data_IF_957512035422
#
_entry.id   IF_957512035422
#
_cell.length_a   1.000
_cell.length_b   1.000
_cell.length_c   1.000
_cell.angle_alpha   90.00
_cell.angle_beta   90.00
_cell.angle_gamma   90.00
#
_symmetry.space_group_name_H-M   'P 1'
#
loop_
_entity.id
_entity.type
_entity.pdbx_description
1 polymer ?
#
# COMPACT_ATOMS: atom_id res chain seq x y z
N UNK A 1 9.32 1.17 -12.20
CA UNK A 1 8.12 1.15 -11.37
C UNK A 1 7.79 2.76 -11.54
N UNK A 2 6.55 3.32 -11.28
CA UNK A 2 5.99 4.58 -11.40
C UNK A 2 5.49 5.13 -10.12
N UNK A 3 5.54 6.29 -10.12
CA UNK A 3 5.28 7.45 -8.82
C UNK A 3 3.95 7.24 -8.68
N UNK A 4 3.67 6.66 -7.56
CA UNK A 4 2.43 6.04 -6.71
C UNK A 4 2.79 4.72 -5.55
N UNK A 5 1.65 4.14 -5.10
CA UNK A 5 2.13 3.10 -4.57
C UNK A 5 2.10 1.81 -5.58
N UNK A 6 2.65 0.91 -5.56
CA UNK A 6 3.08 0.38 -6.20
C UNK A 6 2.93 -1.66 -4.91
N UNK A 7 1.91 -2.08 -5.30
CA UNK A 7 1.64 -3.22 -5.04
C UNK A 7 2.05 -4.32 -5.41
N UNK A 8 3.22 -5.31 -4.58
CA UNK A 8 4.01 -5.99 -5.15
C UNK A 8 3.93 -7.37 -4.31
N UNK A 9 4.28 -8.39 -4.27
CA UNK A 9 4.24 -9.59 -3.39
C UNK A 9 5.65 -9.35 -3.11
N UNK A 10 5.87 -10.25 -1.96
CA UNK A 10 7.15 -10.45 -1.20
C UNK A 10 8.06 -11.55 -2.08
N UNK A 11 7.79 -12.02 -3.40
CA UNK A 11 8.77 -12.75 -4.15
C UNK A 11 8.90 -11.92 -5.60
N UNK A 12 8.53 -10.86 -5.37
CA UNK A 12 9.24 -9.97 -6.30
C UNK A 12 10.67 -9.47 -6.49
N UNK A 13 11.81 -10.09 -7.38
CA UNK A 13 12.96 -9.91 -7.41
C UNK A 13 13.56 -8.51 -7.16
N UNK A 14 12.20 -7.67 -7.59
CA UNK A 14 12.77 -6.30 -7.20
C UNK A 14 12.49 -5.01 -6.16
N UNK A 15 12.27 -5.73 -4.92
CA UNK A 15 12.10 -5.28 -4.14
C UNK A 15 13.12 -3.96 -3.36
N UNK A 16 12.42 -2.83 -3.60
CA UNK A 16 13.80 -1.70 -3.05
C UNK A 16 14.53 -2.12 -1.22
N UNK A 17 15.77 -2.23 -1.67
CA UNK A 17 16.34 -2.05 -0.44
C UNK A 17 15.96 -1.53 0.77
N UNK A 18 15.62 0.00 0.70
CA UNK A 18 15.03 0.61 1.47
C UNK A 18 13.66 0.49 1.96
N UNK A 19 13.87 -0.25 3.33
CA UNK A 19 12.51 -0.90 4.25
C UNK A 19 12.08 -0.22 5.41
N UNK A 20 10.85 0.16 5.22
CA UNK A 20 9.96 0.98 6.04
C UNK A 20 9.06 0.13 6.60
N UNK A 21 8.63 -0.33 7.58
CA UNK A 21 7.66 -1.19 8.50
C UNK A 21 6.43 0.21 7.68
N UNK A 22 5.29 -0.60 7.91
CA UNK A 22 3.73 0.45 7.99
C UNK A 22 3.49 1.48 9.11
N UNK A 23 3.94 0.66 10.04
CA UNK A 23 3.69 1.91 11.27
C UNK A 23 4.99 2.88 11.58
N UNK A 24 5.35 2.68 10.88
CA UNK A 24 6.89 3.84 10.68
C UNK A 24 6.66 4.78 9.48
N UNK A 25 5.96 4.50 8.55
CA UNK A 25 5.64 4.50 7.25
C UNK A 25 4.32 5.95 7.94
N UNK A 26 3.73 5.15 8.19
CA UNK A 26 2.43 5.99 8.95
C UNK A 26 2.84 7.25 9.99
N UNK A 27 3.73 6.70 10.90
CA UNK A 27 4.34 8.17 11.96
C UNK A 27 4.86 8.81 11.02
N UNK A 28 5.85 8.52 10.50
CA UNK A 28 6.77 9.60 9.21
C UNK A 28 5.82 10.49 8.70
N UNK A 29 4.57 10.17 8.46
CA UNK A 29 3.61 10.61 7.41
C UNK A 29 2.82 12.02 8.36
N UNK A 30 2.67 11.75 9.04
CA UNK A 30 1.89 12.60 10.65
C UNK A 30 2.73 13.59 10.99
N UNK A 31 4.11 12.65 10.90
CA UNK A 31 5.22 14.09 11.37
C UNK A 31 5.91 14.67 10.06
N UNK A 32 5.12 14.31 9.06
CA UNK A 32 5.58 15.92 7.57
C UNK A 32 7.40 14.92 7.61
N UNK A 33 7.62 13.94 7.94
CA UNK A 33 9.17 13.27 7.93
C UNK A 33 9.05 13.21 5.98
N UNK A 34 10.49 13.22 5.45
CA UNK A 34 10.84 13.09 4.23
C UNK A 34 11.22 11.42 4.51
N UNK A 35 10.90 10.57 2.92
CA UNK A 35 11.38 9.72 2.94
C UNK A 35 12.54 9.31 1.85
N UNK A 36 13.48 8.24 1.61
CA UNK A 36 13.88 8.07 0.57
C UNK A 36 12.75 8.10 -0.90
N UNK A 37 13.49 8.39 -2.26
CA UNK A 37 12.56 8.81 -3.30
C UNK A 37 11.96 7.20 -3.68
N UNK A 38 12.85 6.06 -3.27
CA UNK A 38 12.41 4.84 -3.28
C UNK A 38 12.35 4.06 -2.01
N UNK A 39 11.38 3.54 -1.71
CA UNK A 39 11.67 2.69 -0.94
C UNK A 39 10.05 1.38 -0.77
N UNK A 40 10.54 0.44 -0.15
CA UNK A 40 9.66 -0.18 0.21
C UNK A 40 8.86 -0.48 1.76
N UNK A 41 7.67 -0.36 1.68
CA UNK A 41 6.73 -1.06 3.22
C UNK A 41 6.34 -2.18 3.34
N UNK A 42 6.81 -2.85 4.36
CA UNK A 42 6.38 -3.94 4.83
C UNK A 42 5.16 -3.82 5.77
N UNK A 43 4.13 -5.30 5.70
CA UNK A 43 3.33 -5.25 7.25
C UNK A 43 2.10 -4.79 7.02
N UNK A 44 1.53 -4.48 5.60
CA UNK A 44 0.23 -4.04 5.66
C UNK A 44 -0.83 -5.22 6.00
N UNK A 45 -0.71 -6.07 5.42
CA UNK A 45 -1.31 -6.83 5.34
C UNK A 45 -1.62 -8.12 6.38
N UNK A 46 -0.31 -7.96 7.40
CA UNK A 46 -0.02 -8.39 8.69
C UNK A 46 -0.89 -7.40 9.69
N UNK A 47 -0.57 -5.80 9.38
CA UNK A 47 -1.52 -4.99 10.70
C UNK A 47 -2.89 -4.99 10.26
N UNK A 48 -3.20 -5.34 9.18
CA UNK A 48 -4.67 -5.27 8.99
C UNK A 48 -5.68 -6.72 9.10
N UNK A 49 -4.40 -7.84 9.06
CA UNK A 49 -5.07 -9.24 9.37
C UNK A 49 -5.57 -9.35 11.11
N UNK A 50 -4.55 -8.65 11.80
CA UNK A 50 -4.47 -8.99 13.91
C UNK A 50 -4.93 -7.44 14.15
N UNK A 51 -6.05 -7.03 12.85
CA UNK A 51 -6.54 -5.57 13.75
C UNK A 51 -8.15 -5.98 14.25
N UNK A 52 -8.60 -5.45 15.29
CA UNK A 52 -9.62 -5.95 16.38
C UNK A 52 -11.05 -5.17 14.46
N UNK A 53 -10.74 -4.26 14.56
CA UNK A 53 -11.66 -3.63 13.32
C UNK A 53 -11.33 -3.61 12.29
N UNK A 54 -11.23 -4.54 11.02
CA UNK A 54 -10.16 -4.14 10.04
C UNK A 54 -10.57 -2.79 8.99
N UNK A 55 -12.50 -2.93 9.36
CA UNK A 55 -12.95 -1.31 8.12
C UNK A 55 -12.44 -0.79 9.04
N UNK A 56 -12.78 -0.19 9.95
CA UNK A 56 -11.83 1.19 10.59
C UNK A 56 -10.22 0.93 10.89
N UNK A 57 -9.42 0.14 10.97
CA UNK A 57 -8.43 0.36 10.43
C UNK A 57 -8.13 0.94 9.20
N UNK A 58 -8.69 0.24 8.31
CA UNK A 58 -8.83 0.13 6.57
C UNK A 58 -8.63 1.65 6.84
N UNK A 59 -9.66 2.16 6.95
CA UNK A 59 -9.97 3.89 6.55
C UNK A 59 -9.25 4.80 7.49
N UNK A 60 -8.69 4.79 9.17
CA UNK A 60 -7.80 5.22 9.73
C UNK A 60 -6.47 5.07 8.74
N UNK A 61 -6.40 4.35 8.04
CA UNK A 61 -5.04 4.01 7.55
C UNK A 61 -4.98 5.18 5.85
N UNK A 62 -6.02 4.97 5.53
CA UNK A 62 -7.04 5.77 4.63
C UNK A 62 -6.33 6.81 4.56
N UNK A 63 -7.09 7.73 5.64
CA UNK A 63 -7.09 8.87 6.05
C UNK A 63 -5.79 9.64 5.80
N UNK A 64 -4.71 8.72 6.74
CA UNK A 64 -3.79 9.12 7.28
C UNK A 64 -2.88 9.44 4.95
N UNK A 65 -3.09 8.57 4.54
CA UNK A 65 -2.80 8.53 3.07
C UNK A 65 -3.44 9.74 2.37
N UNK A 66 -4.46 10.12 2.36
CA UNK A 66 -5.20 11.09 2.03
C UNK A 66 -4.60 12.79 2.83
N UNK A 67 -4.99 12.87 4.14
CA UNK A 67 -4.46 13.95 4.58
C UNK A 67 -2.98 14.43 4.18
N UNK A 68 -1.82 13.54 3.74
CA UNK A 68 -0.46 13.46 3.21
C UNK A 68 -0.38 13.41 1.74
N UNK A 69 -1.38 13.26 1.06
CA UNK A 69 -1.36 13.28 -0.59
C UNK A 69 -0.42 14.48 -1.43
N UNK A 70 -0.48 15.84 -0.70
CA UNK A 70 0.39 16.69 -0.70
C UNK A 70 1.78 16.29 -0.59
N UNK A 71 2.05 16.14 0.95
CA UNK A 71 3.35 15.66 0.78
C UNK A 71 4.25 14.40 -0.16
N UNK A 72 3.37 13.40 -0.36
CA UNK A 72 3.91 12.26 -1.18
C UNK A 72 3.83 12.66 -2.47
N UNK A 73 2.63 13.67 -3.15
CA UNK A 73 2.90 14.06 -4.29
C UNK A 73 4.25 14.60 -4.70
N UNK A 74 4.45 16.11 -3.81
CA UNK A 74 5.87 16.91 -3.36
C UNK A 74 6.75 16.35 -3.57
N UNK A 75 7.08 14.76 -2.87
CA UNK A 75 8.24 13.98 -2.60
C UNK A 75 8.76 13.62 -3.97
N UNK A 76 7.66 13.22 -4.63
CA UNK A 76 7.54 12.33 -5.59
C UNK A 76 7.93 10.53 -5.53
N UNK A 77 7.37 10.28 -5.04
CA UNK A 77 7.70 8.87 -4.01
C UNK A 77 7.59 7.63 -4.87
N UNK A 78 8.42 6.97 -4.89
CA UNK A 78 8.15 5.44 -5.65
C UNK A 78 7.85 4.39 -4.54
N UNK A 79 6.91 4.00 -3.95
CA UNK A 79 6.52 3.62 -2.34
C UNK A 79 5.70 1.89 -3.15
N UNK A 80 7.01 1.10 -2.67
CA UNK A 80 6.20 -0.23 -2.79
C UNK A 80 5.77 -0.40 -1.93
N UNK A 81 4.13 -1.20 -1.71
CA UNK A 81 3.61 -1.69 -0.80
C UNK A 81 3.53 -3.66 -0.86
N UNK A 82 4.56 -3.86 -0.04
CA UNK A 82 5.17 -5.51 0.43
C UNK A 82 4.00 -6.14 0.72
N UNK A 83 3.50 -7.05 -0.18
CA UNK A 83 2.30 -8.45 0.46
C UNK A 83 3.29 -9.06 0.79
N UNK A 84 2.96 -9.90 2.07
CA UNK A 84 3.38 -11.24 2.15
C UNK A 84 2.67 -12.38 1.67
N UNK A 85 0.46 -12.12 1.93
CA UNK A 85 -0.20 -12.78 1.08
C UNK A 85 0.23 -12.80 -0.61
N UNK A 86 -0.78 -13.78 -0.90
CA UNK A 86 -1.12 -13.45 -2.41
C UNK A 86 -2.21 -12.52 -2.45
N UNK A 87 -2.03 -11.81 -3.60
CA UNK A 87 -2.54 -10.90 -3.99
C UNK A 87 -3.40 -11.20 -5.41
N UNK A 88 -4.97 -11.00 -5.02
CA UNK A 88 -5.64 -11.36 -6.00
C UNK A 88 -6.59 -10.29 -6.71
N UNK A 89 -6.61 -9.39 -7.75
CA UNK A 89 -7.05 -8.26 -8.39
C UNK A 89 -8.31 -9.24 -9.33
N UNK A 90 -10.07 -8.55 -9.20
CA UNK A 90 -10.84 -9.07 -10.20
C UNK A 90 -10.66 -7.89 -11.31
N UNK A 91 -10.08 -8.29 -12.44
CA UNK A 91 -9.98 -7.03 -13.46
C UNK A 91 -10.95 -6.34 -13.46
N UNK A 92 -12.59 -6.50 -13.43
CA UNK A 92 -13.88 -5.82 -13.62
C UNK A 92 -13.35 -4.61 -12.75
N UNK A 93 -13.23 -5.19 -11.68
CA UNK A 93 -13.55 -3.78 -10.21
C UNK A 93 -12.58 -3.53 -9.84
N UNK A 94 -11.01 -3.51 -10.48
CA UNK A 94 -9.74 -3.15 -10.38
C UNK A 94 -10.30 -2.92 -8.44
N UNK A 95 -10.34 -3.93 -7.65
CA UNK A 95 -10.37 -4.28 -6.32
C UNK A 95 -9.07 -5.27 -5.48
N UNK A 96 -8.44 -4.59 -5.05
CA UNK A 96 -7.22 -5.60 -4.67
C UNK A 96 -7.61 -6.37 -3.41
N UNK A 97 -7.96 -7.76 -3.71
CA UNK A 97 -7.97 -8.85 -2.37
C UNK A 97 -6.51 -9.18 -1.82
N UNK A 98 -5.91 -9.52 -0.84
CA UNK A 98 -5.06 -10.13 -0.16
C UNK A 98 -5.46 -11.39 0.32
N UNK A 99 -5.15 -13.06 0.32
CA UNK A 99 -5.52 -14.20 0.77
C UNK A 99 -4.10 -14.38 1.57
N UNK A 100 -4.28 -13.38 3.01
CA UNK A 100 -2.89 -13.68 4.29
C UNK A 100 -3.39 -14.95 5.17
N UNK A 101 -2.42 -16.15 5.11
CA UNK A 101 -3.19 -16.77 6.15
C UNK A 101 -4.37 -17.80 5.95
N UNK A 102 -4.94 -17.88 5.13
CA UNK A 102 -6.25 -18.16 4.39
C UNK A 102 -7.13 -17.52 4.92
N UNK A 103 -7.08 -16.25 5.22
CA UNK A 103 -8.09 -15.18 5.43
C UNK A 103 -8.30 -14.06 4.14
N UNK A 104 -9.12 -13.94 3.48
CA UNK A 104 -8.89 -13.17 2.06
C UNK A 104 -9.90 -11.83 2.51
N UNK A 105 -9.32 -10.58 1.96
CA UNK A 105 -9.56 -9.35 2.91
C UNK A 105 -9.31 -8.05 1.57
N UNK A 106 -10.47 -6.93 1.73
CA UNK A 106 -10.32 -6.19 0.57
C UNK A 106 -8.63 -4.61 1.21
N UNK A 107 -7.77 -4.59 -0.19
CA UNK A 107 -7.23 -3.67 0.05
C UNK A 107 -7.26 -2.25 -0.46
N UNK A 108 -9.01 -2.70 -1.05
CA UNK A 108 -9.58 -1.36 -1.73
C UNK A 108 -9.89 -0.39 -0.84
N UNK A 109 -9.94 -0.52 0.77
CA UNK A 109 -10.21 0.47 1.68
C UNK A 109 -9.20 1.51 1.83
N UNK A 110 -8.30 1.18 1.37
CA UNK A 110 -6.88 1.46 2.32
C UNK A 110 -6.01 2.64 1.23
N UNK A 111 -6.19 1.43 -0.22
CA UNK A 111 -5.04 2.57 -1.45
C UNK A 111 -6.01 2.28 -2.67
N UNK A 112 -7.39 2.41 -2.37
CA UNK A 112 -8.48 2.48 -3.55
C UNK A 112 -8.41 1.02 -4.68
N UNK A 113 -8.88 1.62 -5.87
CA UNK A 113 -8.59 0.95 -7.13
C UNK A 113 -6.91 0.68 -7.36
N UNK A 114 -7.05 -0.22 -8.43
CA UNK A 114 -5.52 -0.18 -8.57
C UNK A 114 -5.63 -0.83 -10.08
N UNK A 115 -4.53 -0.65 -10.99
CA UNK A 115 -4.36 -1.12 -12.12
C UNK A 115 -3.27 -1.72 -11.98
N UNK A 116 -3.91 -3.22 -12.77
CA UNK A 116 -2.53 -4.05 -13.17
C UNK A 116 -1.39 -3.34 -14.15
N UNK A 117 -0.13 -3.72 -13.65
CA UNK A 117 0.47 -3.47 -14.70
C UNK A 117 1.42 -4.70 -14.79
N UNK A 118 1.65 -5.59 -14.05
CA UNK A 118 1.79 -7.17 -14.75
C UNK A 118 1.42 -8.61 -13.94
N UNK A 119 1.88 -9.89 -13.65
CA UNK A 119 1.14 -10.13 -13.41
C UNK A 119 0.82 -10.39 -11.47
N UNK A 120 1.89 -9.55 -11.12
CA UNK A 120 1.91 -9.52 -9.73
C UNK A 120 2.20 -7.96 -8.92
N UNK A 121 1.94 -7.24 -10.00
CA UNK A 121 2.26 -5.89 -9.90
C UNK A 121 1.45 -5.22 -10.19
N UNK A 122 0.64 -3.98 -9.33
CA UNK A 122 -0.27 -3.19 -9.43
C UNK A 122 -0.31 -1.35 -8.77
N UNK A 123 -0.86 -0.48 -9.51
CA UNK A 123 -0.33 0.48 -9.25
C UNK A 123 -1.59 1.30 -8.69
N UNK A 124 -1.57 2.03 -7.65
CA UNK A 124 -2.40 3.14 -7.15
C UNK A 124 -1.80 4.47 -7.17
N UNK A 125 -2.43 5.84 -7.92
CA UNK A 125 -1.60 7.08 -7.59
C UNK A 125 -1.56 7.58 -5.92
N UNK A 126 -0.45 8.50 -5.97
CA UNK A 126 -0.48 8.64 -4.38
C UNK A 126 -1.65 9.76 -4.50
N UNK A 127 -2.30 10.56 -4.95
CA UNK A 127 -3.53 11.14 -4.81
C UNK A 127 -4.83 10.46 -4.87
N UNK A 128 -4.97 9.30 -3.72
CA UNK A 128 -5.87 8.60 -3.41
C UNK A 128 -7.21 9.29 -3.31
N UNK A 129 -8.01 9.47 -4.78
CA UNK A 129 -9.25 9.77 -4.99
C UNK A 129 -10.23 8.96 -4.23
N UNK A 130 -11.73 9.68 -3.76
CA UNK A 130 -12.94 8.87 -3.15
C UNK A 130 -13.53 8.29 -4.33
#
# INVERSE_FOLDING_TARGET
MDIGFNIIEKSNPDIFREKISIIQFLKGLNEARRFPPDFAVYGLDAFLYYAQDRDETSKYIRNILQDNANHLVSGNYIIQIVIEGDIKVVESDERPRVVYKNEEFHLYPVIGRVKRLDLKHFHSPLNLQS
#
